data_IF_495664955950
#
_entry.id   IF_495664955950
#
_cell.length_a   1.000
_cell.length_b   1.000
_cell.length_c   1.000
_cell.angle_alpha   90.00
_cell.angle_beta   90.00
_cell.angle_gamma   90.00
#
_symmetry.space_group_name_H-M   'P 1'
#
loop_
_entity.id
_entity.type
_entity.pdbx_description
1 polymer ?
#
# COMPACT_ATOMS: atom_id res chain seq x y z
N UNK A 1 62.09 23.87 28.58
CA UNK A 1 60.54 22.43 28.48
C UNK A 1 59.77 23.79 28.05
N UNK A 2 59.43 23.61 26.38
CA UNK A 2 58.96 24.72 25.75
C UNK A 2 57.37 23.68 25.48
N UNK A 3 56.37 24.52 25.75
CA UNK A 3 54.51 23.85 25.70
C UNK A 3 54.02 24.46 24.22
N UNK A 4 54.23 23.51 23.30
CA UNK A 4 53.74 24.32 21.84
C UNK A 4 51.87 24.07 22.11
N UNK A 5 51.69 24.77 21.36
CA UNK A 5 50.11 25.08 21.75
C UNK A 5 49.53 24.23 20.05
N UNK A 6 49.14 23.45 19.77
CA UNK A 6 48.48 23.30 18.85
C UNK A 6 46.94 22.51 18.54
N UNK A 7 46.53 23.78 17.50
CA UNK A 7 45.28 24.15 17.38
C UNK A 7 44.84 22.28 17.12
N UNK A 8 43.43 22.32 17.63
CA UNK A 8 42.47 21.15 17.67
C UNK A 8 41.52 21.55 16.53
N UNK A 9 41.37 21.07 15.30
CA UNK A 9 40.61 20.92 14.22
C UNK A 9 39.42 20.06 15.02
N UNK A 10 37.66 20.92 15.08
CA UNK A 10 36.52 20.31 15.61
C UNK A 10 36.38 19.74 14.09
N UNK A 11 36.12 18.73 13.93
CA UNK A 11 35.83 17.87 12.76
C UNK A 11 34.78 17.59 12.88
N UNK A 12 33.53 17.79 12.63
CA UNK A 12 32.28 17.15 11.64
C UNK A 12 31.75 16.22 12.32
N UNK A 13 30.28 16.30 12.94
CA UNK A 13 29.16 15.74 13.19
C UNK A 13 28.95 14.58 12.13
N UNK A 14 28.59 13.70 12.57
CA UNK A 14 28.63 12.44 11.87
C UNK A 14 26.96 12.66 11.36
N UNK A 15 26.92 12.83 10.28
CA UNK A 15 25.83 12.99 9.69
C UNK A 15 25.14 11.53 9.62
N UNK A 16 23.74 11.40 9.94
CA UNK A 16 23.44 10.21 9.52
C UNK A 16 22.45 10.27 8.45
N UNK A 17 23.13 9.53 8.13
CA UNK A 17 22.68 8.67 6.72
C UNK A 17 20.92 8.41 6.37
N UNK A 18 20.26 9.42 6.22
CA UNK A 18 19.01 8.69 6.09
C UNK A 18 19.07 8.59 4.65
N UNK A 19 19.01 7.34 4.64
CA UNK A 19 18.63 7.06 2.78
C UNK A 19 17.32 7.48 2.66
N UNK A 20 17.33 8.07 1.78
CA UNK A 20 16.26 8.35 0.74
C UNK A 20 16.62 7.49 -0.35
N UNK A 21 15.20 6.56 -0.17
CA UNK A 21 14.75 5.73 -0.82
C UNK A 21 14.13 6.88 -1.97
N UNK A 22 14.91 6.48 -3.21
CA UNK A 22 14.30 7.40 -4.28
C UNK A 22 13.21 7.15 -5.02
N UNK A 23 12.05 7.45 -4.11
CA UNK A 23 10.55 7.56 -4.78
C UNK A 23 10.55 8.46 -5.74
N UNK A 24 10.24 8.37 -6.87
CA UNK A 24 10.02 9.54 -8.10
C UNK A 24 8.91 9.69 -7.86
N UNK A 25 8.22 10.24 -6.35
CA UNK A 25 7.71 11.29 -6.14
C UNK A 25 7.10 12.33 -7.06
N UNK A 26 6.47 12.28 -7.96
CA UNK A 26 5.99 13.63 -8.94
C UNK A 26 5.48 14.56 -7.99
N UNK A 27 6.53 15.49 -7.83
CA UNK A 27 6.37 16.87 -6.81
C UNK A 27 5.60 17.74 -7.02
N UNK A 28 3.93 17.35 -7.06
CA UNK A 28 2.86 18.67 -7.28
C UNK A 28 2.68 19.51 -6.28
N UNK A 29 3.98 20.42 -6.91
CA UNK A 29 4.36 21.34 -6.35
C UNK A 29 5.39 22.19 -7.25
N UNK A 30 5.80 23.58 -7.34
CA UNK A 30 5.85 24.76 -8.19
C UNK A 30 7.27 23.81 -9.50
N UNK A 31 6.66 24.65 -10.76
CA UNK A 31 7.53 24.63 -11.85
C UNK A 31 8.31 23.72 -12.81
N UNK A 32 8.20 22.38 -11.91
CA UNK A 32 8.71 20.77 -12.23
C UNK A 32 7.92 20.52 -13.77
N UNK A 33 8.32 20.42 -14.96
CA UNK A 33 7.27 19.64 -15.64
C UNK A 33 7.50 18.13 -15.57
N UNK A 34 5.98 17.42 -15.41
CA UNK A 34 5.99 16.38 -15.15
C UNK A 34 7.11 15.14 -16.25
N UNK A 35 7.38 14.17 -15.96
CA UNK A 35 8.40 13.47 -16.77
C UNK A 35 7.86 12.59 -17.82
N UNK A 36 8.35 12.72 -19.03
CA UNK A 36 7.66 11.82 -19.98
C UNK A 36 6.88 10.54 -19.32
N UNK A 37 6.28 9.89 -20.02
CA UNK A 37 6.01 8.77 -20.07
C UNK A 37 6.79 7.17 -20.20
N UNK A 38 8.38 7.79 -20.78
CA UNK A 38 9.09 7.24 -21.41
C UNK A 38 10.04 6.92 -19.88
N UNK A 39 10.07 8.21 -19.25
CA UNK A 39 10.91 8.79 -18.04
C UNK A 39 10.60 7.87 -16.97
N UNK A 40 9.12 8.29 -16.51
CA UNK A 40 8.39 7.61 -15.37
C UNK A 40 8.21 6.05 -15.90
N UNK A 41 8.08 5.94 -17.02
CA UNK A 41 8.35 3.64 -16.90
C UNK A 41 8.96 3.41 -17.32
N UNK A 42 10.35 3.92 -16.90
CA UNK A 42 11.76 3.40 -17.34
C UNK A 42 12.44 3.35 -15.71
N UNK A 43 11.57 4.75 -14.84
CA UNK A 43 12.22 5.18 -13.32
C UNK A 43 11.23 4.53 -12.71
N UNK A 44 10.25 3.60 -12.85
CA UNK A 44 9.16 3.03 -12.20
C UNK A 44 9.57 1.22 -11.60
N UNK A 45 9.59 0.97 -10.39
CA UNK A 45 9.98 -0.68 -10.37
C UNK A 45 9.20 -1.33 -10.43
N UNK A 46 9.98 -2.51 -11.29
CA UNK A 46 9.17 -3.28 -11.62
C UNK A 46 9.95 -4.62 -10.94
N UNK A 47 8.96 -5.61 -10.27
CA UNK A 47 8.51 -7.07 -9.22
C UNK A 47 9.73 -7.76 -10.19
N UNK A 48 10.03 -8.99 -9.35
CA UNK A 48 10.70 -10.08 -10.46
C UNK A 48 9.11 -10.87 -11.17
N UNK A 49 7.95 -10.81 -10.59
CA UNK A 49 7.31 -11.31 -11.52
C UNK A 49 7.47 -10.10 -12.82
N UNK A 50 7.68 -9.11 -13.35
CA UNK A 50 7.26 -8.19 -14.34
C UNK A 50 6.15 -7.24 -14.05
N UNK A 51 5.70 -7.26 -12.57
CA UNK A 51 4.51 -6.05 -12.71
C UNK A 51 5.32 -4.82 -12.21
N UNK A 52 4.69 -3.98 -12.25
CA UNK A 52 5.34 -2.52 -12.40
C UNK A 52 4.53 -2.09 -10.89
N UNK A 53 5.18 -1.80 -9.94
CA UNK A 53 4.95 -0.78 -8.76
C UNK A 53 4.68 0.52 -8.69
N UNK A 54 3.55 1.33 -8.53
CA UNK A 54 3.56 2.52 -8.43
C UNK A 54 3.28 2.84 -6.81
N UNK A 55 3.54 3.70 -6.77
CA UNK A 55 3.18 4.54 -5.42
C UNK A 55 3.64 3.69 -3.65
N UNK A 56 4.41 2.70 -4.25
CA UNK A 56 5.13 1.59 -3.17
C UNK A 56 4.48 0.80 -2.94
N UNK A 57 3.46 0.37 -3.18
CA UNK A 57 2.71 -0.75 -3.03
C UNK A 57 1.72 -0.92 -4.55
N UNK A 58 1.51 -0.48 -4.79
CA UNK A 58 0.58 -0.89 -5.90
C UNK A 58 0.66 -1.15 -7.55
N UNK A 59 0.36 -2.25 -7.49
CA UNK A 59 0.59 -3.36 -8.67
C UNK A 59 0.04 -3.69 -9.91
N UNK A 60 0.58 -2.82 -11.25
CA UNK A 60 -0.36 -2.51 -11.82
C UNK A 60 0.63 -3.47 -13.23
N UNK A 61 -0.47 -4.52 -13.97
CA UNK A 61 -0.09 -5.50 -14.33
C UNK A 61 0.44 -5.47 -16.15
N UNK A 62 0.83 -4.22 -17.01
CA UNK A 62 0.29 -3.82 -18.54
C UNK A 62 1.24 -2.31 -18.72
N UNK A 63 2.07 -2.45 -19.52
CA UNK A 63 2.00 -1.40 -20.37
C UNK A 63 0.96 -0.59 -19.84
N UNK A 64 0.03 -1.15 -20.54
CA UNK A 64 -1.16 -0.18 -20.75
C UNK A 64 -1.57 0.16 -19.66
N UNK A 65 -1.84 -0.41 -18.44
CA UNK A 65 -2.50 0.18 -17.04
C UNK A 65 -1.35 1.19 -16.62
N UNK A 66 -0.13 0.81 -16.98
CA UNK A 66 1.01 2.31 -16.08
C UNK A 66 1.01 3.47 -17.45
N UNK A 67 0.81 2.80 -18.83
CA UNK A 67 -0.18 4.43 -19.14
C UNK A 67 -1.14 5.32 -18.71
N UNK A 68 -1.87 4.56 -19.12
CA UNK A 68 -3.13 4.71 -17.89
C UNK A 68 -3.04 5.55 -16.40
N UNK A 69 -2.15 5.22 -15.88
CA UNK A 69 -1.79 5.51 -14.52
C UNK A 69 -1.23 6.93 -14.43
N UNK A 70 -0.17 6.82 -15.50
CA UNK A 70 0.61 8.17 -15.83
C UNK A 70 -0.04 9.32 -16.44
N UNK A 71 -1.19 9.12 -17.22
CA UNK A 71 -1.67 10.14 -17.98
C UNK A 71 -2.86 10.44 -16.88
N UNK A 72 -3.18 10.01 -15.85
CA UNK A 72 -4.00 10.17 -14.34
C UNK A 72 -3.37 11.00 -14.29
N UNK A 73 -1.77 10.37 -13.25
CA UNK A 73 -0.42 11.42 -13.06
C UNK A 73 -0.15 12.91 -13.37
N UNK A 74 -0.87 13.10 -14.72
CA UNK A 74 -0.62 14.11 -15.61
C UNK A 74 -1.41 15.31 -16.04
N UNK A 75 -2.44 14.24 -15.93
CA UNK A 75 -3.75 15.27 -15.86
C UNK A 75 -4.18 16.62 -15.19
N UNK A 76 -4.39 17.37 -15.68
CA UNK A 76 -5.02 18.40 -14.91
C UNK A 76 -5.61 17.92 -13.38
N UNK A 77 -5.45 18.59 -12.30
CA UNK A 77 -6.62 17.82 -11.16
C UNK A 77 -7.85 18.19 -11.36
N UNK A 78 -8.40 17.10 -11.44
CA UNK A 78 -10.21 17.20 -11.19
C UNK A 78 -10.69 18.03 -9.91
N UNK A 79 -11.00 18.91 -10.14
CA UNK A 79 -11.89 19.70 -8.80
C UNK A 79 -12.65 18.97 -8.11
N UNK A 80 -12.21 17.99 -7.12
CA UNK A 80 -13.30 16.98 -6.15
C UNK A 80 -13.41 17.41 -5.32
N UNK A 81 -14.49 17.57 -5.14
CA UNK A 81 -15.03 18.02 -3.67
C UNK A 81 -14.32 17.12 -2.41
N UNK A 82 -14.23 17.88 -1.62
CA UNK A 82 -13.70 17.29 0.06
C UNK A 82 -14.67 15.66 0.04
N UNK A 83 -13.84 14.83 0.54
CA UNK A 83 -14.24 14.04 1.92
C UNK A 83 -13.09 12.53 1.19
N UNK A 84 -12.51 12.27 2.16
CA UNK A 84 -11.93 10.52 3.02
C UNK A 84 -11.96 9.36 1.93
N UNK A 85 -12.15 8.02 2.64
CA UNK A 85 -11.37 6.60 2.37
C UNK A 85 -11.74 6.36 0.90
N UNK A 86 -10.98 6.21 0.19
CA UNK A 86 -11.33 6.62 -1.58
C UNK A 86 -11.08 4.69 -1.84
N UNK A 87 -12.40 4.26 -3.03
CA UNK A 87 -12.57 3.74 -3.31
C UNK A 87 -11.88 3.52 -5.20
N UNK A 88 -11.35 2.14 -5.27
CA UNK A 88 -10.58 2.15 -6.75
C UNK A 88 -12.29 2.38 -7.47
N UNK A 89 -11.88 2.43 -8.85
CA UNK A 89 -12.80 2.57 -9.82
C UNK A 89 -12.17 2.02 -11.24
N UNK A 90 -13.08 0.72 -11.54
CA UNK A 90 -12.51 0.37 -13.05
C UNK A 90 -13.83 1.16 -13.90
N UNK A 91 -13.50 1.71 -15.01
CA UNK A 91 -14.85 1.85 -16.10
C UNK A 91 -15.48 2.80 -15.67
N UNK A 92 -15.55 3.55 -14.62
CA UNK A 92 -16.06 4.31 -13.66
C UNK A 92 -16.52 3.75 -12.65
N UNK A 93 -16.77 2.22 -12.15
CA UNK A 93 -17.59 1.96 -10.97
C UNK A 93 -16.16 0.94 -10.21
N UNK A 94 -16.86 0.87 -9.26
CA UNK A 94 -16.46 0.95 -7.80
C UNK A 94 -15.80 -0.85 -8.16
N UNK A 95 -14.22 -0.58 -7.60
CA UNK A 95 -14.02 -2.03 -7.36
C UNK A 95 -14.10 -2.73 -6.73
N UNK A 96 -14.95 -3.13 -6.29
CA UNK A 96 -15.32 -4.11 -4.96
C UNK A 96 -15.65 -5.35 -5.53
N UNK A 97 -15.59 -6.27 -4.50
CA UNK A 97 -15.88 -7.76 -4.33
C UNK A 97 -18.38 -7.57 -4.52
N UNK A 98 -18.63 -8.51 -5.23
CA UNK A 98 -19.73 -8.88 -4.56
C UNK A 98 -20.74 -8.89 -2.92
N UNK A 99 -21.09 -9.06 -2.38
CA UNK A 99 -21.62 -9.48 -1.04
C UNK A 99 -21.31 -10.86 -0.83
N UNK A 100 -21.79 -11.74 -1.78
CA UNK A 100 -21.52 -13.20 -1.38
C UNK A 100 -19.68 -13.31 -1.46
N UNK A 101 -18.93 -12.96 -2.10
CA UNK A 101 -17.44 -12.79 -2.51
C UNK A 101 -16.79 -11.82 -1.52
N UNK A 102 -17.35 -10.94 -0.53
CA UNK A 102 -16.88 -10.36 0.42
C UNK A 102 -16.62 -11.28 1.60
N UNK A 103 -18.10 -12.01 1.64
CA UNK A 103 -17.96 -12.76 2.64
C UNK A 103 -17.35 -13.93 3.09
N UNK A 104 -16.18 -14.28 1.98
CA UNK A 104 -15.59 -15.78 1.30
C UNK A 104 -14.32 -15.31 0.99
N UNK A 105 -13.51 -14.21 1.46
CA UNK A 105 -12.79 -14.23 0.96
C UNK A 105 -11.09 -15.07 1.39
N UNK A 106 -11.48 -15.92 1.18
CA UNK A 106 -10.55 -17.47 1.40
C UNK A 106 -9.19 -17.03 0.86
N UNK A 107 -7.86 -16.97 1.71
CA UNK A 107 -6.74 -16.87 0.97
C UNK A 107 -5.63 -18.15 2.12
N UNK A 108 -4.37 -18.27 1.93
CA UNK A 108 -3.57 -18.78 2.30
C UNK A 108 -2.21 -17.84 2.69
N UNK A 109 -1.16 -18.78 3.64
CA UNK A 109 -0.19 -18.10 3.65
C UNK A 109 1.28 -19.01 3.54
N UNK A 110 2.31 -18.39 2.61
CA UNK A 110 3.43 -19.39 1.88
C UNK A 110 4.67 -19.90 3.15
N UNK A 111 4.26 -21.35 3.13
CA UNK A 111 5.30 -21.87 4.31
C UNK A 111 6.70 -21.17 3.87
N UNK A 112 7.05 -21.07 2.44
CA UNK A 112 8.08 -20.11 2.20
C UNK A 112 8.59 -19.21 3.35
N UNK A 113 7.49 -18.18 4.01
CA UNK A 113 8.50 -17.42 5.20
C UNK A 113 9.06 -18.32 5.90
N UNK A 114 9.70 -19.24 5.93
CA UNK A 114 10.35 -20.21 6.92
C UNK A 114 10.19 -20.04 8.15
N UNK A 115 10.84 -19.18 9.08
CA UNK A 115 10.77 -19.06 10.42
C UNK A 115 9.89 -17.78 10.77
N UNK A 116 9.37 -17.10 9.81
CA UNK A 116 8.68 -15.66 9.99
C UNK A 116 6.85 -16.32 10.36
N UNK A 117 6.79 -17.62 8.79
CA UNK A 117 5.63 -17.99 9.11
C UNK A 117 4.54 -17.67 10.18
N UNK A 118 4.51 -18.49 11.00
CA UNK A 118 3.83 -18.37 12.15
C UNK A 118 3.39 -16.93 12.11
N UNK A 119 4.39 -15.83 12.64
CA UNK A 119 4.54 -14.52 12.76
C UNK A 119 3.38 -13.31 11.10
N UNK A 120 4.19 -14.29 10.20
CA UNK A 120 2.96 -13.93 9.09
C UNK A 120 1.26 -14.48 9.06
N UNK A 121 1.22 -15.28 9.53
CA UNK A 121 -0.24 -16.07 10.00
C UNK A 121 -0.86 -14.99 10.91
N UNK A 122 -0.01 -14.87 12.14
CA UNK A 122 -0.90 -13.48 12.68
C UNK A 122 -1.15 -12.65 12.49
N UNK A 123 0.05 -11.78 11.90
CA UNK A 123 -0.14 -10.56 11.51
C UNK A 123 -1.18 -10.32 10.22
N UNK A 124 -1.84 -11.63 9.60
CA UNK A 124 -2.64 -11.44 8.74
C UNK A 124 -4.34 -11.64 9.09
N UNK A 125 -3.79 -12.72 10.47
CA UNK A 125 -5.44 -12.66 11.08
C UNK A 125 -5.61 -11.45 11.74
N UNK A 126 -4.50 -11.25 12.59
CA UNK A 126 -4.83 -9.33 13.27
C UNK A 126 -5.57 -8.40 12.30
N UNK A 127 -4.57 -8.59 10.82
CA UNK A 127 -5.40 -7.23 10.15
C UNK A 127 -6.64 -7.93 9.65
N UNK A 128 -6.85 -8.52 9.15
CA UNK A 128 -8.08 -9.08 8.63
C UNK A 128 -9.42 -9.08 9.76
N UNK A 129 -9.23 -8.94 11.45
CA UNK A 129 -9.45 -9.19 12.10
C UNK A 129 -10.43 -7.32 12.57
N UNK A 130 -9.02 -6.43 12.50
CA UNK A 130 -9.40 -5.14 11.81
C UNK A 130 -10.90 -4.73 11.27
N UNK A 131 -10.92 -4.99 10.20
CA UNK A 131 -11.62 -4.96 8.69
C UNK A 131 -13.31 -5.53 9.31
N UNK A 132 -13.15 -6.74 9.71
CA UNK A 132 -14.28 -7.48 10.08
C UNK A 132 -15.11 -6.97 11.13
N UNK A 133 -14.23 -6.37 12.23
CA UNK A 133 -14.58 -6.34 13.21
C UNK A 133 -15.23 -4.60 13.09
N UNK A 134 -15.35 -4.23 11.46
CA UNK A 134 -15.69 -2.67 11.04
C UNK A 134 -16.97 -3.21 10.24
N UNK A 135 -16.89 -4.50 9.94
CA UNK A 135 -18.02 -4.95 8.81
C UNK A 135 -18.25 -6.05 8.60
N UNK A 136 -19.23 -6.41 9.31
CA UNK A 136 -19.81 -8.07 9.61
C UNK A 136 -20.05 -8.52 8.03
N UNK A 137 -20.49 -8.11 7.46
CA UNK A 137 -20.08 -8.45 5.53
C UNK A 137 -19.13 -9.04 5.47
N UNK A 138 -18.00 -8.70 5.52
CA UNK A 138 -16.61 -9.20 5.06
C UNK A 138 -16.39 -10.53 5.88
N UNK A 139 -15.67 -11.58 5.55
CA UNK A 139 -14.92 -12.11 5.98
C UNK A 139 -13.41 -13.10 5.24
N UNK A 140 -12.51 -13.29 5.72
CA UNK A 140 -11.13 -13.53 5.25
C UNK A 140 -10.67 -14.49 6.17
N UNK A 141 -10.68 -15.50 5.38
CA UNK A 141 -10.42 -17.21 5.54
C UNK A 141 -9.44 -17.56 5.55
N UNK A 142 -8.75 -18.07 6.60
CA UNK A 142 -6.98 -18.59 5.98
C UNK A 142 -7.50 -19.95 5.84
N UNK A 143 -6.96 -20.77 4.68
CA UNK A 143 -7.10 -21.88 4.52
C UNK A 143 -5.62 -22.35 4.60
N UNK A 144 -5.09 -22.91 5.99
CA UNK A 144 -4.16 -23.61 6.10
C UNK A 144 -3.61 -24.39 5.66
N UNK A 145 -4.23 -25.51 5.33
CA UNK A 145 -4.65 -26.66 4.38
C UNK A 145 -3.77 -26.20 3.08
N UNK A 146 -4.08 -25.38 2.23
CA UNK A 146 -3.27 -24.48 1.11
C UNK A 146 -1.55 -24.13 1.31
N UNK A 147 -1.84 -23.69 2.94
CA UNK A 147 -0.32 -22.85 2.85
C UNK A 147 1.19 -23.67 2.32
N UNK A 148 0.80 -24.99 1.72
CA UNK A 148 1.96 -25.86 1.68
C UNK A 148 2.44 -25.02 -0.25
N UNK A 149 1.59 -25.04 -0.77
CA UNK A 149 1.48 -24.76 -2.30
C UNK A 149 0.67 -23.67 -2.70
N UNK A 150 0.82 -22.08 -1.41
CA UNK A 150 0.32 -20.98 -1.72
C UNK A 150 1.35 -20.00 -2.64
N UNK A 151 0.33 -19.88 -3.91
CA UNK A 151 1.00 -18.82 -4.80
C UNK A 151 -0.41 -18.16 -5.55
N UNK A 152 -0.05 -17.64 -6.53
CA UNK A 152 -0.94 -17.21 -7.43
C UNK A 152 -1.34 -18.39 -8.39
N UNK A 153 -1.01 -19.27 -8.75
CA UNK A 153 -1.87 -20.30 -9.46
C UNK A 153 -2.86 -20.88 -8.73
N UNK A 154 -2.63 -21.27 -7.36
CA UNK A 154 -3.84 -22.20 -6.79
C UNK A 154 -4.98 -21.53 -7.05
N UNK A 155 -6.08 -22.38 -7.33
CA UNK A 155 -7.59 -22.21 -7.30
C UNK A 155 -8.28 -22.31 -5.96
N UNK A 156 -7.21 -22.97 -4.99
CA UNK A 156 -8.60 -23.56 -3.52
C UNK A 156 -8.84 -22.22 -2.77
N UNK A 157 -8.12 -20.85 -3.45
CA UNK A 157 -8.17 -19.49 -2.46
C UNK A 157 -8.21 -18.37 -3.50
N UNK A 158 -8.88 -16.91 -3.24
CA UNK A 158 -9.33 -16.42 -3.90
C UNK A 158 -8.05 -15.72 -3.83
N UNK A 159 -6.79 -15.37 -2.85
CA UNK A 159 -5.45 -14.96 -2.94
C UNK A 159 -4.23 -15.76 -1.89
N UNK A 160 -3.02 -15.37 -2.52
CA UNK A 160 -1.73 -16.20 -1.44
C UNK A 160 -1.52 -15.00 -0.96
N UNK A 161 -0.83 -14.94 -0.24
CA UNK A 161 0.56 -14.38 0.67
C UNK A 161 1.52 -15.00 0.66
N UNK A 162 2.47 -14.12 0.22
CA UNK A 162 4.16 -15.09 -0.51
C UNK A 162 5.20 -14.15 0.00
N UNK A 163 5.97 -14.74 0.23
CA UNK A 163 7.34 -13.88 0.68
C UNK A 163 8.16 -12.94 -0.85
N UNK A 164 8.51 -12.00 -0.06
CA UNK A 164 9.51 -11.05 -1.42
C UNK A 164 10.52 -10.75 -0.67
N UNK A 165 12.12 -10.34 -1.25
CA UNK A 165 13.23 -10.67 -0.89
C UNK A 165 13.43 -8.35 -1.26
N UNK A 166 12.50 -8.06 -2.18
CA UNK A 166 12.97 -7.18 -2.84
C UNK A 166 12.64 -6.01 -1.13
N UNK A 167 13.17 -4.77 -1.32
CA UNK A 167 13.47 -3.55 -0.20
C UNK A 167 12.88 -2.59 -0.86
N UNK A 168 11.79 -2.31 -1.55
CA UNK A 168 11.17 -1.36 -2.57
C UNK A 168 10.03 -1.04 -1.97
N UNK A 169 9.42 -1.91 -1.10
CA UNK A 169 8.15 -2.19 -0.51
C UNK A 169 8.41 -3.25 0.64
N UNK A 170 7.47 -2.66 2.12
CA UNK A 170 7.52 -3.83 2.57
C UNK A 170 6.25 -4.59 2.58
N UNK A 171 5.22 -4.95 2.03
CA UNK A 171 4.15 -5.43 1.14
C UNK A 171 3.51 -4.69 0.17
N UNK A 172 3.09 -5.42 -0.49
CA UNK A 172 2.06 -5.04 -1.84
C UNK A 172 1.32 -5.50 -1.77
N UNK A 173 -0.37 -5.13 -2.23
CA UNK A 173 -1.36 -5.56 -2.21
C UNK A 173 -1.76 -5.81 -3.86
N UNK A 174 -3.67 -5.78 -3.89
CA UNK A 174 -3.84 -6.09 -5.41
C UNK A 174 -5.05 -5.39 -5.28
N UNK A 175 -6.22 -4.80 -6.17
CA UNK A 175 -7.56 -4.73 -6.34
C UNK A 175 -8.02 -5.60 -6.55
N UNK A 176 -9.93 -5.68 -6.32
CA UNK A 176 -10.19 -6.85 -6.24
C UNK A 176 -10.38 -7.03 -8.18
N UNK A 177 -10.20 -6.70 -9.17
CA UNK A 177 -10.05 -6.48 -10.41
C UNK A 177 -8.91 -7.23 -11.24
N UNK A 178 -7.88 -7.38 -10.53
CA UNK A 178 -6.39 -7.32 -10.33
C UNK A 178 -6.27 -8.77 -11.53
N UNK A 179 -6.38 -9.50 -12.07
CA UNK A 179 -6.02 -10.74 -12.80
C UNK A 179 -5.12 -11.84 -12.01
N UNK A 180 -3.98 -11.29 -11.21
CA UNK A 180 -2.91 -12.34 -10.18
C UNK A 180 -2.73 -11.54 -9.57
N UNK A 181 -3.91 -12.38 -8.05
CA UNK A 181 -4.03 -11.68 -6.58
C UNK A 181 -2.79 -12.41 -5.93
N UNK A 182 -2.25 -11.52 -5.44
CA UNK A 182 -1.41 -11.92 -4.39
C UNK A 182 -1.29 -10.90 -3.41
N UNK A 183 -0.95 -10.84 -2.04
CA UNK A 183 0.13 -10.19 -1.21
C UNK A 183 1.49 -10.48 -1.16
N UNK A 184 2.43 -9.52 -1.88
CA UNK A 184 3.40 -10.07 -1.31
C UNK A 184 4.42 -9.28 -0.47
N UNK A 185 4.62 -10.02 0.78
CA UNK A 185 5.50 -9.36 2.45
C UNK A 185 6.68 -9.72 2.32
N UNK A 186 7.51 -8.66 2.79
CA UNK A 186 8.95 -8.62 2.80
C UNK A 186 8.79 -8.75 4.19
N UNK A 187 9.21 -9.94 5.07
CA UNK A 187 8.84 -10.14 6.52
C UNK A 187 9.68 -9.36 7.17
N UNK A 188 11.30 -9.41 6.53
CA UNK A 188 12.25 -8.53 7.32
C UNK A 188 11.88 -7.19 7.80
N UNK A 189 11.47 -6.32 6.47
CA UNK A 189 11.01 -4.89 6.65
C UNK A 189 9.71 -4.90 7.22
N UNK A 190 8.88 -5.62 7.20
CA UNK A 190 7.47 -6.36 8.11
C UNK A 190 8.09 -6.04 9.42
N UNK A 191 8.82 -6.85 10.54
CA UNK A 191 9.19 -6.79 11.95
C UNK A 191 9.94 -5.62 12.44
N UNK A 192 10.45 -4.76 11.16
CA UNK A 192 11.61 -3.25 11.65
C UNK A 192 11.02 -2.47 10.60
N UNK A 193 9.81 -2.21 11.13
CA UNK A 193 9.10 -0.89 10.12
C UNK A 193 8.53 0.31 12.03
N UNK A 194 9.38 0.03 12.92
CA UNK A 194 9.32 1.11 13.78
C UNK A 194 8.00 0.81 14.73
N UNK A 195 7.20 1.72 14.53
CA UNK A 195 5.95 2.18 15.53
C UNK A 195 4.57 1.27 14.56
N UNK A 196 4.73 1.55 12.82
CA UNK A 196 3.75 1.02 12.87
C UNK A 196 3.72 -0.83 12.88
N UNK A 197 2.65 -1.13 13.48
CA UNK A 197 3.02 -2.83 13.76
C UNK A 197 2.13 -3.85 12.35
N UNK A 198 3.17 -4.71 12.37
CA UNK A 198 2.76 -5.69 11.52
C UNK A 198 1.31 -5.62 11.46
N UNK A 199 0.49 -6.10 12.04
CA UNK A 199 -1.21 -5.93 11.97
C UNK A 199 -1.23 -4.68 11.33
N UNK A 200 -1.04 -3.52 11.47
CA UNK A 200 -1.24 -1.91 10.52
C UNK A 200 -0.90 -2.14 9.39
N UNK A 201 0.36 -2.60 9.40
CA UNK A 201 0.67 -2.94 7.82
C UNK A 201 -0.20 -4.05 7.06
N UNK A 202 -0.73 -4.67 7.20
CA UNK A 202 -1.62 -6.13 6.52
C UNK A 202 -2.84 -5.54 6.98
N UNK A 203 -3.29 -4.86 7.50
CA UNK A 203 -4.41 -4.07 7.44
C UNK A 203 -4.83 -3.39 6.69
N UNK A 204 -3.51 -2.75 6.29
CA UNK A 204 -3.33 -1.54 5.43
C UNK A 204 -3.82 -2.54 3.71
N UNK A 205 -2.78 -3.06 3.60
CA UNK A 205 -2.58 -4.45 2.27
C UNK A 205 -4.14 -4.84 1.90
N UNK A 206 -4.77 -5.48 3.00
CA UNK A 206 -6.01 -6.11 2.88
C UNK A 206 -6.96 -5.05 2.39
N UNK A 207 -7.14 -3.55 2.98
CA UNK A 207 -7.80 -2.60 2.20
C UNK A 207 -7.78 -2.60 0.83
N UNK A 208 -6.69 -2.65 0.32
CA UNK A 208 -6.43 -2.86 -1.60
C UNK A 208 -7.37 -3.94 -1.64
N UNK A 209 -7.01 -5.09 -0.82
CA UNK A 209 -8.04 -6.33 -1.33
C UNK A 209 -9.61 -6.18 -1.51
N UNK A 210 -10.10 -5.10 -0.61
CA UNK A 210 -11.32 -5.04 -0.55
C UNK A 210 -11.94 -3.50 -1.37
N UNK A 211 -10.88 -3.04 -1.93
CA UNK A 211 -10.60 -1.88 -3.03
C UNK A 211 -10.57 -0.56 -2.58
N UNK A 212 -9.77 -0.53 -1.32
CA UNK A 212 -9.27 0.69 -1.26
C UNK A 212 -8.63 1.24 -1.76
N UNK A 213 -8.30 2.47 -1.98
CA UNK A 213 -6.69 3.11 -2.48
C UNK A 213 -6.56 4.10 -1.48
N UNK A 214 -4.63 4.28 -1.72
CA UNK A 214 -4.63 5.30 -0.77
C UNK A 214 -5.24 6.77 -0.76
N UNK A 215 -5.55 7.75 0.36
CA UNK A 215 -5.97 8.57 1.12
C UNK A 215 -5.09 10.06 0.18
N UNK A 216 -3.70 9.42 -0.24
CA UNK A 216 -2.86 10.66 -0.78
C UNK A 216 -3.31 11.01 -1.84
N UNK A 217 -3.56 10.07 -2.48
CA UNK A 217 -4.24 10.57 -3.84
C UNK A 217 -4.90 11.45 -4.31
N UNK A 218 -5.65 12.07 -3.04
CA UNK A 218 -6.19 13.25 -3.11
C UNK A 218 -5.59 14.51 -2.84
N UNK A 219 -6.26 15.56 -4.07
CA UNK A 219 -5.91 16.89 -3.64
C UNK A 219 -5.62 17.32 -1.90
N UNK A 220 -6.51 17.23 -1.12
CA UNK A 220 -5.92 17.56 0.57
C UNK A 220 -4.43 17.33 0.87
N UNK A 221 -4.36 16.31 0.44
CA UNK A 221 -2.96 15.77 0.74
C UNK A 221 -1.86 16.57 0.33
N UNK A 222 -2.05 17.44 -0.81
CA UNK A 222 -1.00 18.56 -1.17
C UNK A 222 0.25 17.93 -1.56
N UNK A 223 0.44 16.73 -1.21
CA UNK A 223 1.66 15.93 -2.06
C UNK A 223 1.11 14.41 -2.29
N UNK A 224 1.91 14.03 -2.88
CA UNK A 224 1.75 12.49 -3.44
C UNK A 224 0.63 12.80 -4.23
N UNK A 225 0.79 12.06 -5.34
CA UNK A 225 -0.17 11.70 -6.54
C UNK A 225 -0.13 10.23 -7.37
N UNK A 226 -1.56 9.40 -7.15
CA UNK A 226 -1.11 8.55 -8.03
C UNK A 226 -2.14 9.03 -9.16
N UNK A 227 -3.63 8.63 -9.00
CA UNK A 227 -4.23 9.33 -10.56
C UNK A 227 -5.80 9.19 -9.89
N UNK A 228 -6.59 9.35 -10.78
CA UNK A 228 -8.18 9.98 -11.01
C UNK A 228 -9.02 9.22 -10.88
N UNK A 229 -8.91 7.60 -10.49
CA UNK A 229 -9.64 6.54 -11.26
C UNK A 229 -10.30 6.04 -9.57
N UNK A 230 -10.87 6.78 -8.63
CA UNK A 230 -11.64 6.82 -7.55
C UNK A 230 -12.68 7.89 -7.26
N UNK A 231 -13.22 7.09 -5.90
CA UNK A 231 -14.36 8.17 -5.54
C UNK A 231 -14.00 8.29 -3.93
N UNK A 232 -14.61 9.02 -3.75
CA UNK A 232 -14.60 8.94 -1.93
C UNK A 232 -15.73 8.22 -1.52
N UNK A 233 -15.18 8.29 -0.22
CA UNK A 233 -16.51 7.36 0.36
C UNK A 233 -16.89 8.07 2.27
N UNK A 234 -16.13 8.58 2.24
CA UNK A 234 -16.33 9.35 3.60
C UNK A 234 -15.28 10.67 3.96
N UNK A 235 -15.20 11.49 4.95
CA UNK A 235 -14.22 12.71 4.89
C UNK A 235 -12.99 12.85 4.98
N UNK A 236 -11.80 13.78 4.44
CA UNK A 236 -10.69 13.17 4.46
C UNK A 236 -10.04 12.93 5.64
N UNK A 237 -9.02 12.03 5.45
CA UNK A 237 -8.55 11.54 6.77
C UNK A 237 -7.16 10.97 6.72
N UNK A 238 -5.76 12.42 7.06
CA UNK A 238 -4.83 12.22 6.73
C UNK A 238 -4.39 10.89 8.01
N UNK A 239 -4.78 10.52 9.05
CA UNK A 239 -4.27 9.70 9.88
C UNK A 239 -4.95 8.36 8.97
N UNK A 240 -6.01 8.22 8.19
CA UNK A 240 -6.19 7.01 7.72
C UNK A 240 -5.12 5.97 7.53
N UNK A 241 -5.68 4.42 7.97
CA UNK A 241 -5.21 3.06 7.49
C UNK A 241 -4.35 3.42 6.03
N UNK A 242 -4.85 3.65 4.89
CA UNK A 242 -4.68 3.91 3.99
C UNK A 242 -3.86 5.16 3.23
N UNK A 243 -3.53 6.18 4.24
CA UNK A 243 -2.77 7.39 3.92
C UNK A 243 -1.23 7.09 4.43
N UNK A 244 -0.11 7.04 3.74
CA UNK A 244 1.38 7.00 3.42
C UNK A 244 1.58 8.63 4.12
N UNK A 245 2.63 8.37 5.25
CA UNK A 245 3.18 9.33 6.19
C UNK A 245 4.13 10.08 5.30
N UNK A 246 4.94 9.66 4.17
CA UNK A 246 5.64 10.55 3.54
C UNK A 246 4.84 11.17 2.35
N UNK A 247 3.59 10.92 2.52
CA UNK A 247 2.48 12.19 1.62
C UNK A 247 1.91 12.85 2.37
N UNK A 248 2.12 13.50 3.42
CA UNK A 248 1.44 14.10 4.56
C UNK A 248 0.53 13.56 5.53
N UNK A 249 0.30 12.15 5.76
CA UNK A 249 -0.44 11.64 6.42
C UNK A 249 0.13 11.82 7.84
N UNK A 250 -0.94 11.80 9.01
CA UNK A 250 -0.53 12.12 10.10
C UNK A 250 -0.67 10.87 11.21
N UNK A 251 -0.87 9.47 10.35
CA UNK A 251 -0.86 8.52 11.40
C UNK A 251 0.93 8.09 11.86
N UNK A 252 0.99 8.04 13.34
CA UNK A 252 2.14 7.73 13.67
C UNK A 252 2.69 6.18 13.40
N UNK A 253 1.34 5.19 13.40
CA UNK A 253 0.98 3.74 13.63
C UNK A 253 0.23 2.96 12.66
N UNK A 254 -0.37 3.37 11.58
CA UNK A 254 -1.11 3.45 10.97
C UNK A 254 -2.11 2.61 11.26
N UNK A 255 -2.79 3.11 12.43
CA UNK A 255 -4.04 2.25 12.93
C UNK A 255 -5.34 2.64 12.39
N UNK A 256 -5.97 1.84 12.08
CA UNK A 256 -7.56 2.06 12.17
C UNK A 256 -8.32 3.07 12.28
N UNK A 257 -8.74 4.16 11.35
CA UNK A 257 -10.08 5.78 12.34
C UNK A 257 -10.88 4.92 12.06
N UNK A 258 -12.11 5.80 12.86
CA UNK A 258 -13.00 5.98 12.95
C UNK A 258 -13.47 6.04 11.22
N UNK A 259 -13.61 6.52 10.19
CA UNK A 259 -13.36 7.05 8.77
C UNK A 259 -13.14 5.81 8.32
N UNK A 260 -12.11 5.19 8.25
CA UNK A 260 -11.76 3.56 7.57
C UNK A 260 -12.96 2.86 7.80
N UNK A 261 -13.60 2.56 9.25
CA UNK A 261 -14.59 2.23 9.60
C UNK A 261 -15.81 2.25 8.67
N UNK A 262 -16.19 3.82 8.87
CA UNK A 262 -17.31 4.09 8.06
C UNK A 262 -17.07 4.08 6.63
N UNK A 263 -16.34 3.69 5.80
CA UNK A 263 -16.19 3.92 4.45
C UNK A 263 -16.29 2.36 4.08
N UNK A 264 -15.72 0.97 5.01
CA UNK A 264 -16.17 -0.32 4.71
C UNK A 264 -17.19 -0.51 4.66
N UNK A 265 -18.17 0.11 5.94
CA UNK A 265 -19.57 0.05 5.98
C UNK A 265 -20.45 0.73 4.82
N UNK A 266 -19.90 1.95 4.33
CA UNK A 266 -20.38 2.35 3.28
C UNK A 266 -20.37 1.85 1.88
N UNK A 267 -19.84 0.78 1.75
CA UNK A 267 -19.48 -0.25 0.58
C UNK A 267 -19.95 -1.32 1.12
N UNK A 268 -19.88 -2.39 1.79
CA UNK A 268 -19.96 -3.61 2.20
C UNK A 268 -21.67 -3.52 3.04
N UNK A 269 -21.75 -3.10 4.35
CA UNK A 269 -22.91 -2.85 4.77
C UNK A 269 -21.89 -3.60 6.05
N UNK A 270 -23.20 -4.02 7.01
CA UNK A 270 -23.01 -4.69 8.26
C UNK A 270 -24.07 -6.58 8.13
#
# INVERSE_FOLDING_TARGET
MRISKTRVLAAGAAAVLASSLGVAAATAGSDETPPSFQEFSASTFRDADGTWIVNGDEPVQSKGGLRQFYDGMVSAPKKVSEEGLIINTVNGKDDRWSQAAVGNLTYCVSTKFGADYSRVVSAMDSGAGQWEAASSAVDFIHVSGADSSCNTRNRTVVFSVEPTKTTQYIARAFFPSTSSKNILVNAKSLYNSGSWTPSNILAHELGHTLGFRHEHTRPESGTCFEDNNWRPLTPYDSASIMHYPQCNGSSDDLSMTSTDRAGIQAVYGN
#
